data_IF_905165374050
#
_entry.id   IF_905165374050
#
_cell.length_a   1.000
_cell.length_b   1.000
_cell.length_c   1.000
_cell.angle_alpha   90.00
_cell.angle_beta   90.00
_cell.angle_gamma   90.00
#
_symmetry.space_group_name_H-M   'P 1'
#
loop_
_entity.id
_entity.type
_entity.pdbx_description
1 polymer ?
#
# COMPACT_ATOMS: atom_id res chain seq x y z
N UNK A 1 7.13 -15.74 -94.17
CA UNK A 1 8.36 -15.05 -94.21
C UNK A 1 9.11 -15.27 -92.80
N UNK A 2 10.22 -16.58 -93.29
CA UNK A 2 11.52 -15.74 -93.89
C UNK A 2 11.67 -15.35 -92.93
N UNK A 3 13.24 -15.74 -92.35
CA UNK A 3 14.29 -16.30 -92.49
C UNK A 3 14.92 -16.54 -91.43
N UNK A 4 15.68 -18.07 -90.90
CA UNK A 4 16.70 -18.50 -91.98
C UNK A 4 17.80 -18.18 -91.67
N UNK A 5 18.85 -18.88 -90.97
CA UNK A 5 20.63 -19.21 -90.90
C UNK A 5 21.20 -17.72 -90.23
N UNK A 6 22.43 -18.48 -89.63
CA UNK A 6 23.50 -18.13 -89.54
C UNK A 6 24.41 -19.44 -88.47
N UNK A 7 24.83 -20.92 -89.34
CA UNK A 7 26.17 -20.47 -89.53
C UNK A 7 26.90 -21.26 -87.91
N UNK A 8 26.93 -22.59 -87.52
CA UNK A 8 28.61 -23.39 -87.63
C UNK A 8 29.45 -22.79 -88.46
N UNK A 9 30.76 -22.66 -87.77
CA UNK A 9 31.22 -24.30 -87.35
C UNK A 9 32.58 -24.79 -86.49
N UNK A 10 32.16 -26.01 -86.14
CA UNK A 10 33.41 -26.65 -85.72
C UNK A 10 35.16 -25.78 -85.32
N UNK A 11 35.60 -26.68 -84.05
CA UNK A 11 36.69 -27.60 -84.06
C UNK A 11 36.74 -28.09 -82.68
N UNK A 12 37.71 -29.36 -82.78
CA UNK A 12 38.52 -29.57 -81.39
C UNK A 12 38.53 -29.68 -80.43
N UNK A 13 39.01 -30.48 -79.43
CA UNK A 13 39.63 -29.98 -78.15
C UNK A 13 38.83 -31.51 -77.45
N UNK A 14 39.01 -32.44 -77.75
CA UNK A 14 39.39 -33.60 -76.60
C UNK A 14 38.73 -33.53 -75.05
N UNK A 15 38.43 -34.76 -75.31
CA UNK A 15 38.71 -35.95 -74.45
C UNK A 15 38.90 -35.73 -73.13
N UNK A 16 38.64 -36.88 -71.91
CA UNK A 16 38.65 -36.91 -70.63
C UNK A 16 37.58 -36.66 -69.89
N UNK A 17 36.42 -36.98 -69.91
CA UNK A 17 35.64 -38.41 -69.51
C UNK A 17 36.99 -38.60 -67.96
N UNK A 18 36.15 -38.20 -67.00
CA UNK A 18 36.10 -38.81 -65.56
C UNK A 18 37.74 -38.82 -64.70
N UNK A 19 38.37 -37.52 -64.25
CA UNK A 19 38.60 -37.84 -63.02
C UNK A 19 38.03 -38.00 -61.68
N UNK A 20 37.82 -39.59 -61.85
CA UNK A 20 37.29 -39.77 -60.60
C UNK A 20 38.43 -39.31 -59.44
N UNK A 21 38.43 -38.60 -58.68
CA UNK A 21 39.32 -37.89 -57.45
C UNK A 21 38.58 -38.04 -56.13
N UNK A 22 38.90 -39.06 -55.36
CA UNK A 22 38.76 -39.19 -53.95
C UNK A 22 39.09 -38.10 -53.08
N UNK A 23 38.70 -37.81 -52.57
CA UNK A 23 39.28 -36.86 -51.25
C UNK A 23 38.21 -37.24 -49.86
N UNK A 24 38.08 -37.38 -48.75
CA UNK A 24 37.02 -37.84 -47.80
C UNK A 24 36.58 -36.28 -47.23
N UNK A 25 35.56 -36.56 -46.24
CA UNK A 25 35.35 -35.61 -45.32
C UNK A 25 34.16 -35.46 -44.58
N UNK A 26 33.88 -36.67 -43.42
CA UNK A 26 32.63 -36.20 -42.47
C UNK A 26 33.17 -35.40 -41.57
N UNK A 27 32.21 -35.51 -40.13
CA UNK A 27 30.79 -35.19 -40.22
C UNK A 27 30.02 -33.99 -39.88
N UNK A 28 29.17 -33.40 -39.62
CA UNK A 28 28.18 -32.65 -38.56
C UNK A 28 28.13 -33.41 -37.32
N UNK A 29 28.69 -33.25 -36.46
CA UNK A 29 28.34 -34.05 -34.87
C UNK A 29 26.87 -32.78 -34.36
N UNK A 30 26.29 -34.01 -34.24
CA UNK A 30 24.61 -34.21 -33.90
C UNK A 30 25.09 -33.52 -32.61
N UNK A 31 25.59 -32.51 -32.31
CA UNK A 31 25.38 -31.41 -30.95
C UNK A 31 23.77 -31.38 -30.29
N UNK A 32 23.92 -31.92 -29.62
CA UNK A 32 22.10 -31.86 -29.23
C UNK A 32 22.28 -30.66 -28.10
N UNK A 33 21.90 -29.44 -28.34
CA UNK A 33 21.68 -28.25 -27.38
C UNK A 33 20.54 -28.49 -26.45
N UNK A 34 20.99 -29.27 -25.28
CA UNK A 34 20.22 -29.16 -24.15
C UNK A 34 20.47 -28.13 -23.65
N UNK A 35 19.08 -26.77 -23.79
CA UNK A 35 19.03 -25.80 -23.43
C UNK A 35 18.34 -25.87 -21.83
N UNK A 36 19.45 -26.00 -20.98
CA UNK A 36 19.06 -25.78 -19.91
C UNK A 36 18.31 -24.05 -19.55
N UNK A 37 17.17 -24.28 -19.41
CA UNK A 37 15.69 -23.25 -18.88
C UNK A 37 16.33 -23.03 -17.21
N UNK A 38 17.27 -22.19 -17.50
CA UNK A 38 17.47 -21.60 -16.26
C UNK A 38 16.17 -20.91 -15.59
N UNK A 39 15.38 -21.90 -14.45
CA UNK A 39 14.20 -21.38 -14.41
C UNK A 39 14.39 -20.13 -13.34
N UNK A 40 14.54 -19.01 -13.09
CA UNK A 40 14.47 -17.96 -12.93
C UNK A 40 13.43 -17.89 -11.56
N UNK A 41 13.52 -18.64 -10.76
CA UNK A 41 12.42 -18.96 -9.54
C UNK A 41 12.41 -17.20 -9.35
N UNK A 42 11.88 -15.88 -9.27
CA UNK A 42 11.85 -14.95 -8.44
C UNK A 42 11.80 -15.13 -7.22
N UNK A 43 13.09 -15.21 -6.49
CA UNK A 43 12.88 -15.17 -4.79
C UNK A 43 12.26 -13.88 -4.42
N UNK A 44 11.07 -14.48 -4.15
CA UNK A 44 10.07 -13.42 -3.47
C UNK A 44 10.76 -13.38 -1.79
N UNK A 45 11.49 -12.37 -1.97
CA UNK A 45 12.43 -12.34 -0.91
C UNK A 45 11.14 -11.95 0.64
N UNK A 46 11.43 -12.89 1.56
CA UNK A 46 10.77 -12.45 3.05
C UNK A 46 11.41 -10.83 3.33
N UNK A 47 11.08 -10.00 3.00
CA UNK A 47 11.72 -9.01 3.78
C UNK A 47 10.58 -8.93 4.95
N UNK A 48 11.54 -9.67 5.81
CA UNK A 48 11.00 -9.64 7.13
C UNK A 48 10.50 -8.44 7.93
N UNK A 49 9.13 -8.28 8.23
CA UNK A 49 8.54 -7.32 9.02
C UNK A 49 9.65 -6.36 9.96
N UNK A 50 10.40 -5.15 9.08
CA UNK A 50 11.13 -4.23 10.50
C UNK A 50 10.37 -3.83 11.18
N UNK A 51 10.02 -4.04 12.56
CA UNK A 51 9.01 -2.54 13.44
C UNK A 51 9.10 -1.62 12.74
N UNK A 52 8.51 -0.60 12.86
CA UNK A 52 7.97 1.03 11.87
C UNK A 52 7.50 1.37 12.91
N UNK A 53 8.58 2.03 13.85
CA UNK A 53 8.24 3.44 14.36
C UNK A 53 7.65 4.27 13.85
N UNK A 54 6.72 4.71 14.35
CA UNK A 54 5.55 5.69 13.92
C UNK A 54 5.35 6.97 15.05
N UNK A 55 5.26 8.23 14.89
CA UNK A 55 5.02 9.14 15.53
C UNK A 55 3.37 9.79 15.58
N UNK A 56 2.90 9.40 16.68
CA UNK A 56 1.39 9.51 16.75
C UNK A 56 1.36 11.18 17.12
N UNK A 57 -0.23 11.92 17.17
CA UNK A 57 0.04 13.83 17.21
C UNK A 57 0.26 14.37 18.38
N UNK A 58 0.53 13.38 19.70
CA UNK A 58 1.05 13.69 20.85
C UNK A 58 2.52 13.62 20.69
N UNK A 59 3.42 13.14 19.71
CA UNK A 59 4.56 13.09 19.55
C UNK A 59 5.21 12.08 20.25
N UNK A 60 3.98 10.63 20.78
CA UNK A 60 4.80 9.47 21.04
C UNK A 60 5.37 8.15 20.09
N UNK A 61 6.34 8.05 20.26
CA UNK A 61 6.56 6.77 19.13
C UNK A 61 5.90 5.53 19.16
N UNK A 62 4.81 4.95 18.43
CA UNK A 62 4.34 3.45 18.23
C UNK A 62 5.22 2.87 17.62
N UNK A 63 5.52 1.21 17.78
CA UNK A 63 5.97 0.54 17.23
C UNK A 63 4.76 -0.03 16.66
N UNK A 64 5.18 -0.95 15.23
CA UNK A 64 4.11 -1.57 14.25
C UNK A 64 5.04 -2.18 14.16
N UNK A 65 4.19 -3.83 13.98
CA UNK A 65 4.92 -4.85 13.10
C UNK A 65 4.83 -4.81 12.00
N UNK A 66 3.67 -4.00 11.48
CA UNK A 66 3.06 -4.44 9.78
C UNK A 66 2.34 -3.11 9.62
N UNK A 67 1.80 -2.48 8.33
CA UNK A 67 0.39 -2.36 7.80
C UNK A 67 -0.89 -2.29 8.63
N UNK A 68 -1.16 -1.76 10.11
CA UNK A 68 -2.71 -2.51 10.57
C UNK A 68 -3.53 -3.07 9.44
N UNK A 69 -4.10 -3.99 10.09
CA UNK A 69 -5.13 -4.93 9.35
C UNK A 69 -6.00 -4.91 9.92
N UNK A 70 -5.91 -4.97 11.78
CA UNK A 70 -7.44 -4.92 12.62
C UNK A 70 -7.30 -4.04 13.35
N UNK A 71 -8.26 -2.93 13.21
CA UNK A 71 -8.22 -1.40 13.71
C UNK A 71 -9.02 -1.41 15.01
N UNK A 72 -9.12 -1.43 15.95
CA UNK A 72 -9.65 -0.72 16.79
C UNK A 72 -10.02 1.21 16.91
N UNK A 73 -11.31 1.30 16.94
CA UNK A 73 -11.40 2.84 16.82
C UNK A 73 -12.57 3.16 18.30
N UNK A 74 -11.59 3.96 18.78
CA UNK A 74 -12.49 5.02 20.29
C UNK A 74 -12.87 6.17 19.71
N UNK A 75 -13.20 6.68 19.13
CA UNK A 75 -14.18 7.69 18.93
C UNK A 75 -14.72 8.00 17.37
N UNK A 76 -15.85 8.11 17.51
CA UNK A 76 -16.57 8.73 16.22
C UNK A 76 -15.70 9.45 14.95
N UNK A 77 -14.93 10.30 15.20
CA UNK A 77 -14.19 11.82 14.29
C UNK A 77 -13.11 10.54 13.90
N UNK A 78 -12.50 9.20 14.87
CA UNK A 78 -11.35 8.63 14.15
C UNK A 78 -11.98 7.56 13.13
N UNK A 79 -13.54 7.01 13.66
CA UNK A 79 -13.83 5.53 12.68
C UNK A 79 -14.22 6.76 11.39
N UNK A 80 -14.62 7.41 11.00
CA UNK A 80 -15.15 8.85 9.91
C UNK A 80 -13.74 8.69 8.99
N UNK A 81 -12.89 8.81 10.11
CA UNK A 81 -11.49 9.33 9.30
C UNK A 81 -10.96 8.00 8.81
N UNK A 82 -11.04 6.94 9.57
CA UNK A 82 -10.62 5.57 8.87
C UNK A 82 -11.64 5.40 7.68
N UNK A 83 -12.87 5.41 7.43
CA UNK A 83 -13.62 5.14 6.40
C UNK A 83 -13.64 6.26 5.40
N UNK A 84 -12.87 7.01 5.39
CA UNK A 84 -12.82 8.14 4.51
C UNK A 84 -11.58 7.78 3.73
N UNK A 85 -10.57 7.61 4.15
CA UNK A 85 -9.00 6.90 4.04
C UNK A 85 -9.17 5.79 3.33
N UNK A 86 -10.34 4.97 3.07
CA UNK A 86 -11.00 3.77 2.37
C UNK A 86 -10.36 2.34 2.93
N UNK A 87 -9.95 2.41 4.31
CA UNK A 87 -9.61 1.32 5.01
C UNK A 87 -10.68 1.06 6.54
N UNK A 88 -12.02 1.17 6.50
CA UNK A 88 -13.37 1.25 6.83
C UNK A 88 -13.54 -0.29 7.23
N UNK A 89 -12.37 -1.33 5.77
CA UNK A 89 -12.51 -2.60 6.39
C UNK A 89 -11.74 -3.57 7.03
N UNK A 90 -10.91 -2.65 7.38
CA UNK A 90 -9.73 -2.92 8.66
C UNK A 90 -10.85 -2.93 10.51
N UNK A 91 -11.56 -1.73 10.20
CA UNK A 91 -12.27 -1.34 11.12
C UNK A 91 -13.20 -2.75 12.08
N UNK A 92 -12.11 -3.30 13.30
CA UNK A 92 -12.75 -4.63 14.23
C UNK A 92 -14.03 -4.39 14.98
N UNK A 93 -13.75 -2.82 15.63
CA UNK A 93 -14.60 -2.53 16.47
C UNK A 93 -14.48 -1.03 16.94
N UNK A 94 -15.24 -0.52 17.70
CA UNK A 94 -16.11 0.52 17.63
C UNK A 94 -16.33 1.26 18.93
N UNK A 95 -16.58 2.33 19.56
CA UNK A 95 -17.42 2.36 20.66
C UNK A 95 -18.79 2.92 20.40
N UNK A 96 -19.32 2.57 21.48
CA UNK A 96 -20.80 3.26 21.88
C UNK A 96 -21.44 4.35 21.84
N UNK A 97 -20.56 5.43 20.50
CA UNK A 97 -20.33 6.51 20.53
C UNK A 97 -20.59 6.38 18.65
N UNK A 98 -20.13 5.34 18.34
CA UNK A 98 -19.97 5.31 16.64
C UNK A 98 -21.05 4.50 15.39
N UNK A 99 -21.97 5.68 15.53
CA UNK A 99 -22.94 5.50 14.11
C UNK A 99 -22.70 5.28 12.85
N UNK A 100 -21.99 6.36 12.59
CA UNK A 100 -21.71 6.70 11.07
C UNK A 100 -20.32 6.15 10.47
N UNK A 101 -19.96 5.55 9.38
CA UNK A 101 -21.35 5.79 8.54
C UNK A 101 -21.95 4.30 8.89
N UNK A 102 -23.15 4.06 8.17
CA UNK A 102 -24.45 2.88 8.45
C UNK A 102 -23.61 1.51 8.92
N UNK A 103 -22.55 1.26 8.38
CA UNK A 103 -21.60 -0.20 8.06
C UNK A 103 -21.24 -0.30 10.30
N UNK A 104 -20.92 0.87 10.16
CA UNK A 104 -20.29 0.49 11.71
C UNK A 104 -21.05 0.10 12.76
N UNK A 105 -22.42 -0.02 12.60
CA UNK A 105 -23.34 -0.68 13.72
C UNK A 105 -23.54 -1.65 13.68
N UNK A 106 -22.66 -2.75 12.75
CA UNK A 106 -22.56 -4.14 12.44
C UNK A 106 -21.36 -4.78 13.34
N UNK A 107 -20.88 -3.14 13.41
CA UNK A 107 -19.15 -3.51 14.49
C UNK A 107 -19.35 -4.80 15.83
N UNK A 108 -18.76 -4.70 16.53
CA UNK A 108 -18.54 -5.31 17.94
C UNK A 108 -18.04 -3.67 18.63
N UNK A 109 -19.04 -3.43 19.89
CA UNK A 109 -18.67 -2.52 20.58
C UNK A 109 -17.11 -2.60 21.89
N UNK A 110 -16.81 -1.50 21.95
CA UNK A 110 -15.84 -2.03 22.96
C UNK A 110 -16.06 -1.24 24.14
N UNK A 111 -17.16 -0.51 24.32
CA UNK A 111 -17.58 0.31 25.27
C UNK A 111 -17.55 1.95 24.89
N UNK A 112 -17.71 2.76 26.42
CA UNK A 112 -17.11 4.02 25.61
C UNK A 112 -15.53 4.41 25.33
N UNK A 113 -16.00 5.73 24.98
CA UNK A 113 -14.75 6.29 24.39
C UNK A 113 -13.66 6.92 25.72
N UNK A 114 -13.63 7.19 26.41
CA UNK A 114 -12.94 7.63 27.32
C UNK A 114 -12.73 6.34 28.62
N UNK A 115 -13.49 5.58 28.60
CA UNK A 115 -12.95 4.29 29.15
C UNK A 115 -13.39 3.06 28.38
N UNK A 116 -12.53 2.56 27.38
CA UNK A 116 -12.95 1.46 26.52
C UNK A 116 -12.99 0.35 27.55
N UNK A 117 -13.84 -0.57 27.29
CA UNK A 117 -13.58 -2.21 27.65
C UNK A 117 -12.82 -2.65 26.99
N UNK A 118 -11.25 -3.04 27.63
CA UNK A 118 -10.47 -3.51 27.40
C UNK A 118 -10.13 -5.15 27.14
N UNK A 119 -11.07 -5.87 27.62
CA UNK A 119 -11.54 -7.16 27.83
C UNK A 119 -12.16 -7.38 25.71
N UNK A 120 -13.32 -6.58 26.11
CA UNK A 120 -13.43 -6.99 24.52
C UNK A 120 -12.79 -6.02 23.30
N UNK A 121 -12.05 -5.01 23.73
CA UNK A 121 -10.90 -4.46 22.50
C UNK A 121 -10.30 -5.70 22.57
N UNK A 122 -9.00 -6.66 23.51
CA UNK A 122 -8.40 -7.79 22.99
C UNK A 122 -9.16 -9.24 22.49
N UNK A 123 -10.29 -9.23 22.77
CA UNK A 123 -11.21 -10.11 21.95
C UNK A 123 -10.75 -10.39 20.98
N UNK A 124 -10.85 -8.62 19.76
CA UNK A 124 -10.91 -8.34 18.48
C UNK A 124 -9.46 -8.76 17.97
N UNK A 125 -8.55 -8.93 19.12
CA UNK A 125 -7.40 -8.99 18.41
C UNK A 125 -6.52 -7.72 17.60
N UNK A 126 -6.75 -6.65 18.18
CA UNK A 126 -6.16 -5.39 17.01
C UNK A 126 -4.95 -5.69 16.99
N UNK A 127 -4.32 -4.91 16.00
CA UNK A 127 -2.77 -5.03 15.64
C UNK A 127 -2.98 -2.62 15.45
N UNK A 128 -3.86 -2.60 15.37
CA UNK A 128 -3.73 -0.84 16.06
C UNK A 128 -4.86 -0.42 16.92
N UNK A 129 -4.84 0.35 17.94
CA UNK A 129 -5.74 1.44 18.89
C UNK A 129 -5.62 2.56 18.11
N UNK A 130 -6.79 3.19 17.74
CA UNK A 130 -6.51 4.77 17.01
C UNK A 130 -7.71 5.19 17.88
N UNK A 131 -7.19 6.57 18.73
CA UNK A 131 -7.98 7.45 19.78
C UNK A 131 -7.35 8.67 19.81
N UNK A 132 -8.38 9.78 20.00
CA UNK A 132 -8.04 10.93 19.94
C UNK A 132 -7.87 11.54 21.46
N UNK A 133 -7.02 12.55 21.40
CA UNK A 133 -6.48 13.73 22.52
C UNK A 133 -8.14 13.81 23.13
N UNK A 134 -9.42 14.15 22.25
CA UNK A 134 -10.22 15.12 22.58
C UNK A 134 -10.90 13.93 23.79
N UNK A 135 -10.76 14.18 25.62
CA UNK A 135 -11.50 12.58 26.29
C UNK A 135 -10.47 11.52 26.66
N UNK A 136 -9.33 11.25 25.98
CA UNK A 136 -8.42 10.22 26.31
C UNK A 136 -6.98 10.83 26.68
N UNK A 137 -7.03 10.17 27.69
CA UNK A 137 -5.22 10.99 28.25
C UNK A 137 -4.27 9.76 28.50
N UNK A 138 -3.62 10.39 29.72
CA UNK A 138 -2.42 9.01 30.24
C UNK A 138 -2.88 7.82 30.97
N UNK A 139 -4.53 7.56 31.34
CA UNK A 139 -4.61 6.46 31.52
C UNK A 139 -4.91 5.27 30.68
N UNK A 140 -5.27 5.98 29.74
CA UNK A 140 -5.46 5.39 28.43
C UNK A 140 -3.95 4.48 27.83
N UNK A 141 -3.09 4.82 28.29
CA UNK A 141 -1.50 4.87 27.62
C UNK A 141 -1.51 3.57 28.74
N UNK A 142 -1.43 4.18 29.31
CA UNK A 142 -0.66 3.24 30.65
C UNK A 142 -1.31 1.38 30.83
N UNK A 143 -2.79 1.81 30.20
CA UNK A 143 -3.16 0.11 29.99
C UNK A 143 -3.02 -0.67 28.63
N UNK A 144 -3.39 0.18 27.59
CA UNK A 144 -2.34 -0.34 26.37
C UNK A 144 -1.01 -0.50 25.81
N UNK A 145 -0.17 -0.02 26.90
CA UNK A 145 1.31 -0.55 27.11
C UNK A 145 1.83 -1.64 28.50
N UNK A 146 0.43 -1.81 29.49
CA UNK A 146 0.61 -2.90 30.13
C UNK A 146 0.17 -4.41 28.91
N UNK A 147 -1.24 -4.15 28.10
CA UNK A 147 -1.56 -5.23 26.76
C UNK A 147 -0.73 -5.07 25.98
N UNK A 148 0.02 -4.05 25.84
CA UNK A 148 1.11 -4.07 24.83
C UNK A 148 0.71 -4.24 23.74
N UNK A 149 -0.64 -3.51 23.34
CA UNK A 149 -1.33 -2.89 22.06
C UNK A 149 -0.77 -1.62 21.59
N UNK A 150 -0.19 -1.54 20.22
CA UNK A 150 -0.02 -0.32 19.66
C UNK A 150 -1.06 0.70 19.77
N UNK A 151 -1.30 2.13 20.87
CA UNK A 151 -2.49 2.92 20.35
C UNK A 151 -1.27 4.17 19.98
N UNK A 152 -2.36 4.63 18.95
CA UNK A 152 -1.83 5.94 18.33
C UNK A 152 -3.06 6.90 18.60
N UNK A 153 -2.70 8.24 18.60
CA UNK A 153 -3.12 9.35 19.17
C UNK A 153 -3.62 10.31 17.54
N UNK A 154 -4.83 10.82 17.60
CA UNK A 154 -5.16 11.88 16.92
C UNK A 154 -5.24 12.85 17.73
N UNK A 155 -4.77 14.43 17.10
CA UNK A 155 -4.80 15.60 17.60
C UNK A 155 -5.11 16.50 16.28
N UNK A 156 -6.40 16.96 16.53
CA UNK A 156 -7.01 18.16 15.59
C UNK A 156 -7.33 18.94 16.02
N UNK A 157 -6.59 20.00 16.66
CA UNK A 157 -6.82 21.53 17.60
C UNK A 157 -8.01 22.25 16.29
N UNK A 158 -7.29 22.26 15.49
CA UNK A 158 -8.01 23.17 14.22
C UNK A 158 -8.21 22.81 12.92
N UNK A 159 -8.55 23.56 12.09
CA UNK A 159 -8.60 22.59 10.72
C UNK A 159 -7.51 22.37 10.11
N UNK A 160 -5.78 22.88 10.06
CA UNK A 160 -4.74 22.54 9.66
C UNK A 160 -4.07 21.52 10.97
N UNK A 161 -4.63 21.47 11.68
CA UNK A 161 -4.10 20.13 12.52
C UNK A 161 -5.11 19.09 12.28
N UNK A 162 -6.09 18.92 12.09
CA UNK A 162 -7.08 18.21 11.40
C UNK A 162 -6.61 17.61 10.19
N UNK A 163 -6.01 18.49 9.10
CA UNK A 163 -5.41 18.05 7.70
C UNK A 163 -4.33 17.49 7.63
N UNK A 164 -3.21 17.86 9.03
CA UNK A 164 -1.94 17.14 9.39
C UNK A 164 -2.45 15.90 9.49
N UNK A 165 -3.07 16.11 10.88
CA UNK A 165 -3.43 14.53 11.22
C UNK A 165 -4.06 13.23 10.58
N UNK A 166 -5.35 14.25 9.47
CA UNK A 166 -5.88 12.86 8.68
C UNK A 166 -4.18 12.51 7.57
N UNK A 167 -3.11 13.16 7.21
CA UNK A 167 -2.08 12.69 6.32
C UNK A 167 -1.01 11.81 7.22
N UNK A 168 -1.31 11.87 8.77
CA UNK A 168 -0.14 11.15 9.40
C UNK A 168 -0.56 9.72 9.47
N UNK A 169 -2.20 10.00 9.93
CA UNK A 169 -2.67 8.87 10.33
C UNK A 169 -2.92 7.96 8.98
N UNK A 170 -3.01 8.34 7.41
CA UNK A 170 -2.93 7.85 6.34
C UNK A 170 -1.96 7.25 5.83
N UNK A 171 -1.06 7.70 6.29
CA UNK A 171 0.81 6.79 6.25
C UNK A 171 0.61 6.04 7.07
N UNK A 172 -0.17 5.81 8.80
CA UNK A 172 0.18 4.44 9.29
C UNK A 172 -0.44 3.59 9.15
N UNK A 173 -1.66 4.00 8.75
CA UNK A 173 -2.77 3.26 7.49
C UNK A 173 -2.86 2.45 6.32
N UNK A 174 -1.45 2.60 5.90
CA UNK A 174 -0.69 2.55 4.05
C UNK A 174 -1.84 3.09 3.37
N UNK A 175 -2.41 4.40 3.49
CA UNK A 175 -3.36 5.23 2.54
C UNK A 175 -2.99 6.42 2.32
N UNK A 176 -1.52 6.49 2.39
CA UNK A 176 -1.23 8.12 1.79
C UNK A 176 -1.71 8.84 0.73
N UNK A 177 -2.31 8.24 -0.40
CA UNK A 177 -2.41 8.50 -1.49
C UNK A 177 -3.77 9.09 -1.25
N UNK A 178 -4.80 8.47 -0.58
CA UNK A 178 -5.99 8.69 -0.62
C UNK A 178 -6.19 9.91 0.41
N UNK A 179 -5.19 10.06 1.94
CA UNK A 179 -4.57 10.67 2.74
C UNK A 179 -5.15 12.20 2.22
N UNK A 180 -3.98 12.25 0.77
CA UNK A 180 -3.19 13.24 0.66
C UNK A 180 -4.72 14.30 -0.82
N UNK A 181 -5.12 13.10 -1.10
CA UNK A 181 -6.55 13.39 -1.91
C UNK A 181 -7.50 14.15 -0.87
N UNK A 182 -7.63 13.37 0.20
CA UNK A 182 -8.53 14.22 1.21
C UNK A 182 -8.08 15.69 1.57
N UNK A 183 -7.04 15.60 1.50
CA UNK A 183 -6.28 17.05 2.30
C UNK A 183 -6.77 18.26 1.22
N UNK A 184 -5.87 17.82 -0.14
CA UNK A 184 -6.77 18.65 -1.11
C UNK A 184 -7.81 19.37 -1.52
N UNK A 185 -8.93 18.03 -0.98
CA UNK A 185 -10.59 18.07 -0.71
C UNK A 185 -10.95 19.57 -0.18
N UNK A 186 -10.49 19.01 1.09
CA UNK A 186 -10.49 19.61 2.47
C UNK A 186 -9.93 21.24 1.95
N UNK A 187 -8.94 21.42 1.69
CA UNK A 187 -8.16 22.79 1.26
C UNK A 187 -9.03 23.59 0.10
N UNK A 188 -9.64 22.92 -0.68
CA UNK A 188 -10.37 23.69 -1.83
C UNK A 188 -11.68 23.77 -1.15
N UNK A 189 -12.51 23.23 -0.20
CA UNK A 189 -13.39 23.74 0.72
C UNK A 189 -13.10 24.83 1.71
N UNK A 190 -12.05 24.84 2.39
CA UNK A 190 -11.76 25.53 3.09
C UNK A 190 -12.35 27.24 2.86
N UNK A 191 -12.47 27.86 3.45
CA UNK A 191 -12.87 29.06 2.95
C UNK A 191 -11.95 29.94 3.38
N UNK A 192 -10.99 30.42 2.00
CA UNK A 192 -9.72 31.09 1.51
C UNK A 192 -9.60 32.14 3.06
N UNK A 193 -11.03 32.98 3.44
CA UNK A 193 -11.13 33.79 4.61
C UNK A 193 -10.50 33.43 5.92
N UNK A 194 -9.15 33.66 6.02
CA UNK A 194 -8.59 33.10 7.59
C UNK A 194 -9.84 33.41 8.91
N UNK A 195 -10.10 32.18 9.83
CA UNK A 195 -10.81 31.85 11.02
C UNK A 195 -10.27 33.34 11.84
N UNK A 196 -9.36 34.20 11.18
CA UNK A 196 -8.56 35.10 12.09
C UNK A 196 -10.20 36.00 13.34
N UNK A 197 -11.19 35.83 12.71
CA UNK A 197 -12.82 36.75 12.65
C UNK A 197 -13.14 36.38 14.02
N UNK A 198 -13.22 34.84 14.55
CA UNK A 198 -14.13 34.42 15.38
C UNK A 198 -13.18 34.77 17.13
N UNK A 199 -12.20 34.68 17.26
CA UNK A 199 -11.49 34.98 18.62
C UNK A 199 -11.52 36.50 18.87
N UNK A 200 -11.98 37.87 17.80
CA UNK A 200 -12.54 39.06 18.21
C UNK A 200 -13.85 39.27 18.92
N UNK A 201 -14.43 38.47 18.89
CA UNK A 201 -16.00 38.37 18.92
C UNK A 201 -16.41 37.86 20.60
N UNK A 202 -15.28 37.33 21.60
CA UNK A 202 -15.42 36.22 22.65
C UNK A 202 -14.36 37.02 23.49
N UNK A 203 -13.79 38.40 23.19
CA UNK A 203 -13.24 39.08 24.23
C UNK A 203 -13.91 40.75 24.08
N UNK A 204 -15.20 40.75 24.45
CA UNK A 204 -15.76 41.94 24.52
C UNK A 204 -17.00 41.62 25.54
#
# INVERSE_FOLDING_TARGET
MRDRLGRFPLRLGEQMLSRWGLVPGSPPCRTLFLALAVVCLPAAGIQGDSIRNVQDDVGRRVALEATPRRIVSLAPSVTETLFALGVGDRVVGVTDLCDDPPSVRTLPRVGGMLKPDWESVLRLHPDLVVATTAGNDAALVGQAEKLRIPLYFTDAPNLNGLMNSLVRLASVVGSSTRGNDLRRSLERRAPTHGYSSWSGLIRR
#
